data_IF_602922636403
#
_entry.id   IF_602922636403
#
_cell.length_a   1.000
_cell.length_b   1.000
_cell.length_c   1.000
_cell.angle_alpha   90.00
_cell.angle_beta   90.00
_cell.angle_gamma   90.00
#
_symmetry.space_group_name_H-M   'P 1'
#
loop_
_entity.id
_entity.type
_entity.pdbx_description
1 polymer ?
#
# COMPACT_ATOMS: atom_id res chain seq x y z
N UNK A 1 -35.15 -3.85 22.80
CA UNK A 1 -34.78 -2.55 22.90
C UNK A 1 -33.43 -2.62 22.58
N UNK A 2 -33.04 -2.21 21.75
CA UNK A 2 -30.98 -2.44 21.30
C UNK A 2 -30.89 -1.10 21.13
N UNK A 3 -29.86 -1.15 22.46
CA UNK A 3 -29.31 0.35 22.68
C UNK A 3 -28.38 0.39 21.38
N UNK A 4 -28.77 1.53 20.54
CA UNK A 4 -27.40 2.15 19.52
C UNK A 4 -26.67 3.16 20.18
N UNK A 5 -25.42 2.44 20.85
CA UNK A 5 -24.62 2.98 21.65
C UNK A 5 -23.88 3.68 20.40
N UNK A 6 -24.20 4.94 20.04
CA UNK A 6 -24.14 6.24 19.31
C UNK A 6 -22.40 6.88 19.44
N UNK A 7 -21.35 6.10 19.67
CA UNK A 7 -20.11 6.68 19.36
C UNK A 7 -20.03 7.67 19.13
N UNK A 8 -20.50 8.80 20.02
CA UNK A 8 -20.11 9.94 19.24
C UNK A 8 -18.73 10.22 19.24
N UNK A 9 -17.85 10.01 18.29
CA UNK A 9 -16.45 10.40 18.35
C UNK A 9 -16.94 12.04 18.18
N UNK A 10 -15.77 13.25 18.59
CA UNK A 10 -15.66 13.96 18.59
C UNK A 10 -14.97 13.87 16.98
N UNK A 11 -16.08 14.64 16.26
CA UNK A 11 -16.24 15.65 15.02
C UNK A 11 -14.53 15.18 14.42
N UNK A 12 -13.15 16.31 14.95
CA UNK A 12 -12.06 16.23 14.91
C UNK A 12 -11.57 14.68 14.57
N UNK A 13 -12.11 13.64 15.41
CA UNK A 13 -11.28 12.35 15.88
C UNK A 13 -11.69 11.59 14.32
N UNK A 14 -13.29 11.60 13.81
CA UNK A 14 -13.68 11.34 12.73
C UNK A 14 -12.55 11.54 11.21
N UNK A 15 -12.65 13.16 11.92
CA UNK A 15 -11.76 13.96 10.12
C UNK A 15 -10.38 13.29 10.15
N UNK A 16 -10.00 13.16 11.42
CA UNK A 16 -8.63 12.67 11.25
C UNK A 16 -8.41 10.99 10.84
N UNK A 17 -9.13 9.83 11.22
CA UNK A 17 -9.84 8.81 10.39
C UNK A 17 -9.48 8.97 8.97
N UNK A 18 -10.63 9.46 8.41
CA UNK A 18 -11.00 9.68 6.90
C UNK A 18 -9.51 10.27 6.71
N UNK A 19 -9.37 11.25 6.76
CA UNK A 19 -7.74 11.82 6.14
C UNK A 19 -6.62 10.61 6.37
N UNK A 20 -6.57 9.70 7.27
CA UNK A 20 -5.63 8.75 7.24
C UNK A 20 -5.75 7.60 6.75
N UNK A 21 -6.76 7.47 6.45
CA UNK A 21 -7.33 6.05 5.72
C UNK A 21 -7.14 6.76 3.87
N UNK A 22 -7.50 7.72 3.46
CA UNK A 22 -7.13 8.59 2.23
C UNK A 22 -5.50 8.23 1.60
N UNK A 23 -4.83 9.15 3.20
CA UNK A 23 -3.59 9.17 2.44
C UNK A 23 -3.25 7.29 2.42
N UNK A 24 -3.73 6.79 3.54
CA UNK A 24 -3.33 5.21 3.06
C UNK A 24 -3.38 4.42 1.85
N UNK A 25 -4.65 5.16 1.56
CA UNK A 25 -5.45 4.51 -0.21
C UNK A 25 -4.59 5.10 -1.12
N UNK A 26 -3.76 6.17 -0.95
CA UNK A 26 -2.48 7.29 -2.25
C UNK A 26 -1.52 6.02 -1.91
N UNK A 27 -0.97 5.74 -1.17
CA UNK A 27 0.26 5.47 -0.26
C UNK A 27 0.06 3.54 -1.18
N UNK A 28 -0.90 2.93 -0.95
CA UNK A 28 -1.48 2.00 -1.40
C UNK A 28 -1.60 1.86 -2.71
N UNK A 29 -2.36 2.85 -3.70
CA UNK A 29 -2.25 2.71 -4.74
C UNK A 29 -1.11 3.23 -5.68
N UNK A 30 -0.17 4.17 -4.75
CA UNK A 30 1.20 3.74 -5.38
C UNK A 30 1.94 2.55 -5.59
N UNK A 31 1.82 1.97 -4.56
CA UNK A 31 2.82 0.96 -4.81
C UNK A 31 1.95 -0.46 -5.72
N UNK A 32 0.72 -0.79 -5.52
CA UNK A 32 0.21 -1.68 -6.42
C UNK A 32 0.30 -1.44 -8.07
N UNK A 33 0.22 0.22 -8.24
CA UNK A 33 -0.04 0.60 -9.25
C UNK A 33 1.63 0.40 -10.29
N UNK A 34 3.03 0.95 -9.30
CA UNK A 34 4.42 0.16 -9.86
C UNK A 34 4.20 -1.11 -9.99
N UNK A 35 3.60 -2.25 -9.05
CA UNK A 35 3.84 -3.47 -9.16
C UNK A 35 3.18 -3.77 -10.52
N UNK A 36 2.13 -2.95 -10.89
CA UNK A 36 1.18 -3.82 -12.24
C UNK A 36 2.31 -2.67 -13.52
N UNK A 37 2.97 -1.94 -13.31
CA UNK A 37 4.00 -1.24 -14.43
C UNK A 37 4.89 -1.94 -14.65
N UNK A 38 6.16 -2.50 -13.40
CA UNK A 38 6.98 -3.44 -13.73
C UNK A 38 6.84 -4.81 -14.21
N UNK A 39 5.65 -5.05 -14.04
CA UNK A 39 5.04 -6.87 -13.91
C UNK A 39 4.78 -6.25 -15.91
N UNK A 40 3.78 -5.66 -16.56
CA UNK A 40 3.93 -5.18 -17.64
C UNK A 40 4.91 -4.79 -18.63
N UNK A 41 6.50 -4.22 -17.45
CA UNK A 41 7.04 -4.14 -18.30
C UNK A 41 7.41 -2.55 -18.64
N UNK A 42 6.48 -1.80 -18.28
CA UNK A 42 6.62 0.33 -18.60
C UNK A 42 7.60 0.38 -18.19
N UNK A 43 8.66 1.46 -18.79
CA UNK A 43 9.84 1.90 -18.64
C UNK A 43 9.58 2.60 -17.84
N UNK A 44 10.74 3.55 -17.22
CA UNK A 44 10.54 4.87 -16.54
C UNK A 44 10.69 5.76 -17.32
N UNK A 45 10.84 5.80 -18.37
CA UNK A 45 10.98 6.72 -19.80
C UNK A 45 9.53 7.42 -20.13
N UNK A 46 8.64 6.25 -19.55
CA UNK A 46 7.31 7.06 -19.64
C UNK A 46 6.84 7.59 -18.64
N UNK A 47 6.19 9.23 -18.77
CA UNK A 47 6.06 9.74 -17.54
C UNK A 47 5.21 9.30 -16.40
N UNK A 48 4.34 8.13 -16.50
CA UNK A 48 3.48 7.33 -15.45
C UNK A 48 4.88 6.81 -14.77
N UNK A 49 5.35 6.26 -15.70
CA UNK A 49 6.94 5.28 -14.91
C UNK A 49 7.82 5.81 -13.96
N UNK A 50 8.39 7.43 -14.99
CA UNK A 50 9.25 8.01 -13.79
C UNK A 50 8.40 8.70 -12.62
N UNK A 51 7.22 9.13 -12.77
CA UNK A 51 6.87 9.83 -11.77
C UNK A 51 6.28 8.53 -10.47
N UNK A 52 5.48 7.08 -11.02
CA UNK A 52 5.60 6.30 -10.09
C UNK A 52 7.36 5.76 -9.21
N UNK A 53 7.72 5.73 -10.07
CA UNK A 53 8.81 5.13 -9.51
C UNK A 53 10.37 6.21 -9.07
N UNK A 54 9.32 7.18 -8.93
CA UNK A 54 10.65 8.57 -8.15
C UNK A 54 10.08 8.36 -7.05
N UNK A 55 8.54 8.49 -7.03
CA UNK A 55 7.83 8.38 -5.14
C UNK A 55 8.06 6.81 -4.41
N UNK A 56 8.31 5.82 -5.09
CA UNK A 56 8.62 4.45 -4.33
C UNK A 56 9.25 4.06 -4.66
N UNK A 57 10.83 4.43 -5.61
CA UNK A 57 12.35 3.60 -5.37
C UNK A 57 12.50 3.94 -3.98
N UNK A 58 12.46 5.18 -3.44
CA UNK A 58 13.15 5.10 -2.04
C UNK A 58 12.89 3.81 -1.21
N UNK A 59 11.54 3.19 -1.30
CA UNK A 59 11.16 2.29 -0.56
C UNK A 59 11.72 1.27 -0.70
N UNK A 60 11.50 0.84 -1.89
CA UNK A 60 11.82 -0.55 -2.69
C UNK A 60 13.15 -0.71 -2.30
N UNK A 61 14.27 0.55 -2.64
CA UNK A 61 15.51 0.09 -2.38
C UNK A 61 16.09 -0.09 -0.69
N UNK A 62 15.27 0.55 0.09
CA UNK A 62 15.36 -0.35 1.39
C UNK A 62 15.75 -1.68 1.50
N UNK A 63 13.71 -1.91 0.66
CA UNK A 63 14.00 -3.23 0.49
C UNK A 63 14.62 -4.38 0.30
N UNK A 64 15.20 -4.00 -1.38
CA UNK A 64 16.40 -4.39 -1.86
C UNK A 64 17.67 -4.28 -0.70
N UNK A 65 17.89 -4.49 -0.08
CA UNK A 65 19.02 -4.45 1.01
C UNK A 65 19.09 -5.68 1.73
N UNK A 66 17.59 -6.19 1.91
CA UNK A 66 17.59 -7.74 2.60
C UNK A 66 17.99 -8.80 1.34
N UNK A 67 18.69 -9.82 2.05
CA UNK A 67 19.18 -10.61 0.89
C UNK A 67 18.08 -11.14 0.34
N UNK A 68 17.93 -11.25 -1.30
CA UNK A 68 16.96 -11.66 -1.88
C UNK A 68 15.65 -10.77 -2.25
N UNK A 69 16.02 -9.94 -2.09
CA UNK A 69 15.14 -8.65 -1.99
C UNK A 69 14.92 -8.29 -3.55
N UNK A 70 16.07 -8.13 -4.01
CA UNK A 70 16.60 -8.06 -5.60
C UNK A 70 15.95 -9.17 -6.78
N UNK A 71 15.79 -10.27 -6.29
CA UNK A 71 15.55 -11.14 -6.98
C UNK A 71 14.24 -11.34 -7.89
N UNK A 72 14.45 -11.02 -9.06
CA UNK A 72 13.34 -10.91 -9.79
C UNK A 72 12.11 -11.99 -10.26
N UNK A 73 10.76 -11.78 -9.67
CA UNK A 73 9.84 -12.71 -9.74
C UNK A 73 9.12 -12.72 -11.51
N UNK A 74 8.66 -11.52 -12.21
CA UNK A 74 8.59 -11.32 -13.56
C UNK A 74 8.74 -10.15 -14.28
N UNK A 75 9.39 -10.16 -14.86
CA UNK A 75 10.03 -9.31 -16.14
C UNK A 75 11.28 -8.27 -15.30
N UNK A 76 10.38 -7.09 -14.79
CA UNK A 76 11.14 -6.37 -13.83
C UNK A 76 10.56 -6.45 -12.09
N UNK A 77 9.82 -6.92 -12.03
CA UNK A 77 9.13 -6.75 -10.84
C UNK A 77 9.77 -7.66 -9.80
N UNK A 78 10.67 -7.24 -8.62
CA UNK A 78 11.37 -7.81 -7.87
C UNK A 78 10.34 -8.33 -6.84
N UNK A 79 11.23 -9.18 -5.67
CA UNK A 79 10.24 -9.66 -4.44
C UNK A 79 10.20 -8.17 -3.28
N UNK A 80 11.42 -7.24 -3.36
CA UNK A 80 10.98 -5.80 -2.87
C UNK A 80 9.49 -5.52 -2.80
N UNK A 81 9.35 -5.63 -4.23
CA UNK A 81 8.28 -4.71 -4.89
C UNK A 81 7.03 -5.68 -4.13
N UNK A 82 7.20 -6.72 -4.60
CA UNK A 82 5.77 -7.74 -4.08
C UNK A 82 5.69 -7.46 -2.59
N UNK A 83 6.97 -7.59 -1.81
CA UNK A 83 6.51 -7.20 -0.56
C UNK A 83 6.16 -5.78 0.03
N UNK A 84 6.55 -5.03 -0.72
CA UNK A 84 6.07 -3.81 -0.33
C UNK A 84 4.27 -3.54 -0.51
N UNK A 85 3.93 -4.41 -2.25
CA UNK A 85 2.33 -4.26 -2.09
C UNK A 85 1.61 -5.36 -0.91
N UNK A 86 2.39 -6.75 -0.33
CA UNK A 86 1.80 -7.63 0.79
C UNK A 86 1.48 -6.32 1.65
N UNK A 87 2.74 -5.53 2.54
CA UNK A 87 2.65 -5.40 3.05
C UNK A 87 1.42 -4.01 3.28
N UNK A 88 0.99 -3.52 2.46
CA UNK A 88 -0.38 -2.41 2.31
C UNK A 88 -1.43 -3.36 2.37
N UNK A 89 -1.32 -4.97 1.33
CA UNK A 89 -2.77 -5.38 1.04
C UNK A 89 -3.08 -5.81 2.83
N UNK A 90 -2.03 -6.16 3.81
CA UNK A 90 -2.26 -7.25 4.84
C UNK A 90 -2.45 -6.25 6.08
N UNK A 91 -2.83 -5.16 5.59
CA UNK A 91 -3.43 -3.88 6.52
C UNK A 91 -4.70 -4.08 6.51
N UNK A 92 -5.28 -3.83 5.54
CA UNK A 92 -7.09 -4.06 5.45
C UNK A 92 -7.56 -5.58 5.53
N UNK A 93 -6.62 -6.63 5.40
CA UNK A 93 -7.04 -7.89 5.30
C UNK A 93 -6.82 -8.75 6.80
N UNK A 94 -5.60 -7.87 7.74
CA UNK A 94 -5.94 -7.91 9.15
C UNK A 94 -7.15 -6.98 10.08
N UNK A 95 -7.38 -5.94 9.54
CA UNK A 95 -8.70 -5.01 10.22
C UNK A 95 -9.72 -6.02 9.30
N UNK A 96 -10.06 -6.48 8.45
CA UNK A 96 -10.82 -7.36 8.33
C UNK A 96 -10.98 -8.90 9.02
N UNK A 97 -9.79 -9.92 9.61
CA UNK A 97 -9.86 -10.61 9.86
C UNK A 97 -10.08 -10.66 11.83
N UNK A 98 -9.75 -9.31 12.15
CA UNK A 98 -10.07 -8.50 13.38
C UNK A 98 -11.50 -7.98 13.44
N UNK A 99 -12.30 -8.04 12.91
CA UNK A 99 -14.02 -7.72 12.58
C UNK A 99 -14.57 -8.06 14.22
N UNK A 100 -15.46 -7.42 14.52
CA UNK A 100 -16.22 -7.77 15.63
C UNK A 100 -16.41 -9.27 15.95
N UNK A 101 -15.67 -9.98 17.10
CA UNK A 101 -15.86 -11.31 17.70
C UNK A 101 -16.99 -10.58 18.84
N UNK A 102 -18.51 -10.53 18.09
CA UNK A 102 -19.63 -10.59 19.02
C UNK A 102 -19.80 -9.47 20.69
#
# INVERSE_FOLDING_TARGET
>A
MVRRITRSQPVGSQLAVDLALTGYAIVAGLFIIRALLLSVGISGSLWVGSFIYGLTDPVASILKLVPGGDFRIINRLTLADLTMVAAVVAFPLFLLARGPRD
#
